data_IF_669842135827
#
_entry.id   IF_669842135827
#
_cell.length_a   1.000
_cell.length_b   1.000
_cell.length_c   1.000
_cell.angle_alpha   90.00
_cell.angle_beta   90.00
_cell.angle_gamma   90.00
#
_symmetry.space_group_name_H-M   'P 1'
#
loop_
_entity.id
_entity.type
_entity.pdbx_description
1 polymer ?
#
# COMPACT_ATOMS: atom_id res chain seq x y z
N UNK A 1 -14.88 -18.01 14.66
CA UNK A 1 -14.49 -16.22 16.07
C UNK A 1 -13.33 -15.55 15.32
N UNK A 2 -12.96 -15.25 14.32
CA UNK A 2 -12.07 -14.47 13.15
C UNK A 2 -13.14 -13.51 12.76
N UNK A 3 -14.25 -14.59 11.84
CA UNK A 3 -15.47 -13.67 10.90
C UNK A 3 -16.21 -12.26 11.80
N UNK A 4 -16.23 -12.70 12.94
CA UNK A 4 -17.03 -11.23 13.24
C UNK A 4 -16.23 -10.30 13.52
N UNK A 5 -14.84 -10.27 13.12
CA UNK A 5 -14.05 -8.44 13.57
C UNK A 5 -14.05 -7.99 12.04
N UNK A 6 -14.47 -9.38 10.65
CA UNK A 6 -14.71 -8.49 9.45
C UNK A 6 -15.54 -7.70 9.22
N UNK A 7 -15.10 -6.29 8.79
CA UNK A 7 -16.45 -5.52 8.04
C UNK A 7 -16.21 -5.14 6.58
N UNK A 8 -17.09 -5.59 5.44
CA UNK A 8 -16.63 -5.02 4.31
C UNK A 8 -17.23 -3.69 3.92
N UNK A 9 -16.54 -3.47 2.58
CA UNK A 9 -17.12 -2.25 2.48
C UNK A 9 -16.59 -1.86 0.93
N UNK A 10 -17.13 -1.75 -0.35
CA UNK A 10 -17.20 -1.05 -1.76
C UNK A 10 -16.93 0.41 -1.68
N UNK A 11 -16.57 1.36 -0.84
CA UNK A 11 -16.29 2.37 -0.95
C UNK A 11 -15.23 2.71 -0.44
N UNK A 12 -14.03 2.89 -0.77
CA UNK A 12 -12.49 3.27 -0.32
C UNK A 12 -12.30 4.43 1.07
N UNK A 13 -13.82 5.22 1.07
CA UNK A 13 -13.76 5.93 2.58
C UNK A 13 -13.70 5.14 3.61
N UNK A 14 -14.31 4.23 3.55
CA UNK A 14 -14.17 3.06 4.47
C UNK A 14 -12.79 2.81 5.35
N UNK A 15 -11.57 3.54 4.68
CA UNK A 15 -10.58 3.12 5.26
C UNK A 15 -10.30 4.56 5.86
N UNK A 16 -11.08 5.42 5.61
CA UNK A 16 -10.76 6.77 6.75
C UNK A 16 -10.24 6.64 7.85
N UNK A 17 -10.63 5.39 8.62
CA UNK A 17 -10.26 5.30 10.03
C UNK A 17 -8.96 4.53 10.01
N UNK A 18 -8.61 3.64 8.92
CA UNK A 18 -7.25 2.59 9.45
C UNK A 18 -6.09 3.18 9.89
N UNK A 19 -5.76 2.18 10.23
CA UNK A 19 -4.29 2.69 10.93
C UNK A 19 -2.51 2.43 9.77
N UNK A 20 -3.77 0.95 9.67
CA UNK A 20 -2.47 0.35 8.65
C UNK A 20 -3.43 0.16 7.04
N UNK A 21 -3.52 0.22 6.11
CA UNK A 21 -3.72 -0.28 4.71
C UNK A 21 -2.60 -0.99 3.91
N UNK A 22 -3.46 -2.26 3.91
CA UNK A 22 -2.61 -3.45 3.08
C UNK A 22 -3.19 -3.96 1.42
N UNK A 23 -2.50 -3.28 0.56
CA UNK A 23 -3.24 -3.50 -0.98
C UNK A 23 -2.92 -4.79 -1.65
N UNK A 24 -3.93 -5.42 -2.07
CA UNK A 24 -3.62 -6.48 -2.58
C UNK A 24 -4.71 -7.27 -4.16
N UNK A 25 -4.85 -6.13 -4.59
CA UNK A 25 -5.19 -5.85 -5.84
C UNK A 25 -4.48 -6.26 -7.33
N UNK A 26 -5.34 -6.04 -8.43
CA UNK A 26 -4.38 -7.16 -9.21
C UNK A 26 -2.97 -6.09 -9.76
N UNK A 27 -2.15 -7.20 -10.63
CA UNK A 27 -0.68 -6.56 -10.62
C UNK A 27 -0.66 -5.99 -11.70
N UNK A 28 -0.84 -4.51 -11.68
CA UNK A 28 -0.90 -3.59 -12.43
C UNK A 28 -0.64 -2.53 -12.20
N UNK A 29 0.75 -1.84 -12.33
CA UNK A 29 1.25 -0.54 -11.73
C UNK A 29 0.12 0.64 -11.99
N UNK A 30 -0.50 1.01 -12.99
CA UNK A 30 -1.49 1.86 -13.40
C UNK A 30 -2.31 1.86 -12.31
N UNK A 31 -2.77 0.68 -12.49
CA UNK A 31 -4.23 0.97 -11.39
C UNK A 31 -3.98 0.94 -9.77
N UNK A 32 -2.53 0.27 -9.52
CA UNK A 32 -2.12 0.35 -8.18
C UNK A 32 -1.70 1.67 -7.48
N UNK A 33 -0.89 2.76 -8.78
CA UNK A 33 -0.81 4.23 -8.42
C UNK A 33 -2.44 4.81 -8.42
N UNK A 34 -2.97 4.61 -9.59
CA UNK A 34 -4.35 5.34 -9.10
C UNK A 34 -5.02 6.05 -7.71
N UNK A 35 -5.40 4.02 -7.33
CA UNK A 35 -5.50 3.55 -5.81
C UNK A 35 -4.44 3.99 -4.85
N UNK A 36 -3.14 4.38 -4.67
CA UNK A 36 -2.53 4.69 -3.80
C UNK A 36 -2.76 6.44 -3.71
N UNK A 37 -2.88 6.99 -4.64
CA UNK A 37 -3.11 8.29 -4.79
C UNK A 37 -4.41 8.83 -3.84
N UNK A 38 -5.73 7.83 -4.70
CA UNK A 38 -7.00 7.93 -3.56
C UNK A 38 -6.88 7.66 -2.26
N UNK A 39 -5.77 6.56 -1.48
CA UNK A 39 -5.90 6.56 -0.33
C UNK A 39 -5.08 7.09 0.26
N UNK A 40 -4.35 7.91 -0.30
CA UNK A 40 -3.29 8.78 0.36
C UNK A 40 -4.23 10.37 0.80
N UNK A 41 -5.33 10.92 -0.06
CA UNK A 41 -6.22 11.48 0.24
C UNK A 41 -7.49 11.31 1.66
N UNK A 42 -7.62 10.05 1.43
CA UNK A 42 -8.89 9.14 2.82
C UNK A 42 -8.41 9.00 3.14
N UNK A 43 -7.12 8.07 3.83
CA UNK A 43 -6.74 7.45 4.88
C UNK A 43 -5.87 8.81 5.42
N UNK A 44 -5.68 8.96 7.18
CA UNK A 44 -5.69 9.57 7.81
C UNK A 44 -4.45 9.91 7.04
N UNK A 45 -3.69 11.11 8.21
CA UNK A 45 -2.28 11.53 7.44
C UNK A 45 -1.00 10.27 8.18
N UNK A 46 -1.33 9.50 9.10
CA UNK A 46 -0.22 8.64 10.05
C UNK A 46 -0.62 7.15 9.62
N UNK A 47 -1.70 7.30 8.94
CA UNK A 47 -1.95 5.58 8.19
C UNK A 47 -0.45 5.13 7.64
N UNK A 48 -0.52 4.05 7.60
CA UNK A 48 0.76 3.36 7.00
C UNK A 48 -0.11 2.64 5.83
N UNK A 49 0.71 3.01 4.81
CA UNK A 49 0.15 2.06 3.08
C UNK A 49 1.07 1.22 2.95
N UNK A 50 0.51 -0.15 2.40
CA UNK A 50 0.98 -1.07 2.64
C UNK A 50 0.95 -1.45 0.95
N UNK A 51 1.76 -2.50 0.24
CA UNK A 51 1.39 -2.98 -0.71
C UNK A 51 2.35 -4.84 -0.71
N UNK A 52 1.51 -5.57 -0.99
CA UNK A 52 1.09 -7.09 -1.26
C UNK A 52 1.85 -7.58 -2.44
N UNK A 53 2.03 -6.88 -3.08
CA UNK A 53 3.08 -6.97 -4.80
C UNK A 53 4.16 -7.64 -4.37
N UNK A 54 4.09 -8.47 -5.28
CA UNK A 54 4.89 -9.66 -5.51
C UNK A 54 6.22 -9.15 -6.71
N UNK A 55 5.87 -8.44 -7.79
CA UNK A 55 6.68 -8.45 -8.65
C UNK A 55 7.12 -7.04 -9.23
N UNK A 56 5.83 -5.75 -8.66
CA UNK A 56 6.33 -4.83 -8.77
C UNK A 56 7.37 -3.81 -7.79
N UNK A 57 7.68 -3.18 -8.30
CA UNK A 57 8.99 -2.31 -7.52
C UNK A 57 8.59 -1.38 -6.36
N UNK A 58 8.58 -1.78 -5.42
CA UNK A 58 7.94 -0.88 -3.84
C UNK A 58 8.32 0.54 -4.27
N UNK A 59 9.55 0.73 -4.63
CA UNK A 59 10.43 2.04 -4.69
C UNK A 59 9.41 2.67 -5.96
N UNK A 60 8.68 2.28 -7.21
CA UNK A 60 7.90 2.42 -8.13
C UNK A 60 6.50 3.39 -7.99
N UNK A 61 6.33 2.16 -6.86
CA UNK A 61 5.04 2.72 -6.24
C UNK A 61 5.02 3.40 -5.29
N UNK A 62 6.06 4.14 -4.81
CA UNK A 62 6.07 4.92 -3.74
C UNK A 62 6.32 6.46 -4.46
N UNK A 63 6.44 7.02 -5.80
CA UNK A 63 6.46 7.84 -6.65
C UNK A 63 5.24 8.39 -7.10
N UNK A 64 4.16 7.76 -7.04
CA UNK A 64 3.22 8.72 -6.66
C UNK A 64 2.12 9.42 -5.30
N UNK A 65 2.97 9.04 -4.44
CA UNK A 65 2.82 9.56 -3.07
C UNK A 65 3.09 10.86 -2.68
N UNK A 66 2.66 11.89 -2.39
CA UNK A 66 3.60 13.03 -1.59
C UNK A 66 4.21 12.69 -0.47
N UNK A 67 3.58 11.67 0.59
CA UNK A 67 4.29 11.47 1.41
C UNK A 67 4.77 10.24 1.20
N UNK A 68 6.07 9.84 0.94
CA UNK A 68 6.57 8.27 0.80
C UNK A 68 6.81 7.93 2.18
N UNK A 69 7.20 8.47 3.11
CA UNK A 69 7.66 8.22 4.62
C UNK A 69 7.05 6.85 5.10
N UNK A 70 5.66 7.29 4.92
CA UNK A 70 4.34 6.25 5.60
C UNK A 70 4.04 4.73 4.87
N UNK A 71 4.91 4.56 3.24
CA UNK A 71 4.71 3.62 1.98
C UNK A 71 5.76 2.26 2.69
N UNK A 72 5.21 0.97 2.74
CA UNK A 72 6.03 0.07 2.55
C UNK A 72 5.91 -1.31 1.53
N UNK A 73 6.70 -2.25 1.39
CA UNK A 73 5.90 -3.65 1.11
C UNK A 73 5.65 -4.26 2.34
N UNK A 74 4.48 -4.88 2.12
CA UNK A 74 4.21 -6.42 2.98
C UNK A 74 3.42 -7.33 2.34
N UNK A 75 4.39 -7.97 1.94
CA UNK A 75 4.28 -9.03 0.89
C UNK A 75 4.19 -10.19 1.75
N UNK A 76 3.34 -11.19 1.52
CA UNK A 76 2.69 -12.33 2.21
C UNK A 76 2.40 -13.46 1.50
N UNK A 77 2.80 -14.74 1.22
CA UNK A 77 2.83 -15.62 0.88
C UNK A 77 1.82 -16.46 0.54
N UNK A 78 1.13 -17.08 -0.52
CA UNK A 78 0.24 -17.85 -0.31
C UNK A 78 0.05 -19.02 -0.26
N UNK A 79 -0.71 -20.15 0.91
CA UNK A 79 -1.59 -19.13 1.30
C UNK A 79 -1.30 -18.24 2.68
N UNK A 80 -2.17 -17.12 2.33
CA UNK A 80 -1.73 -16.30 3.39
C UNK A 80 -1.64 -16.91 4.79
N UNK A 81 -2.50 -17.07 5.57
CA UNK A 81 -2.86 -17.86 6.50
C UNK A 81 -2.06 -19.43 7.27
N UNK A 82 -1.86 -19.50 5.69
CA UNK A 82 -0.92 -20.86 6.31
C UNK A 82 0.58 -20.77 6.03
N UNK A 83 0.93 -19.82 5.61
CA UNK A 83 2.57 -18.84 5.41
C UNK A 83 2.98 -18.32 6.16
N UNK A 84 4.17 -18.56 7.05
CA UNK A 84 4.76 -18.34 8.45
C UNK A 84 5.38 -16.56 7.72
N UNK A 85 5.97 -16.78 6.61
CA UNK A 85 6.65 -15.87 6.21
C UNK A 85 5.90 -14.63 5.59
N UNK A 86 6.74 -13.28 6.11
CA UNK A 86 5.82 -11.95 6.06
C UNK A 86 7.71 -11.38 5.44
N UNK A 87 7.26 -10.63 4.03
CA UNK A 87 8.47 -9.79 3.82
C UNK A 87 7.98 -8.39 3.88
N UNK A 88 9.12 -7.76 4.89
CA UNK A 88 8.59 -6.02 5.09
C UNK A 88 9.62 -5.16 4.02
N UNK A 89 8.98 -5.04 3.09
CA UNK A 89 10.18 -4.32 2.44
C UNK A 89 10.01 -2.66 2.58
N UNK A 90 11.54 -2.14 3.01
CA UNK A 90 11.91 -0.80 3.10
C UNK A 90 11.53 0.18 1.64
N UNK A 91 10.87 0.91 1.42
CA UNK A 91 10.91 2.11 0.49
C UNK A 91 12.42 2.55 1.03
N UNK A 92 13.62 2.63 -0.23
CA UNK A 92 14.65 3.81 -0.04
C UNK A 92 14.14 5.05 -0.65
N UNK A 93 14.23 6.15 -0.24
CA UNK A 93 13.84 7.60 -0.22
C UNK A 93 14.82 7.71 -1.39
N UNK A 94 14.11 8.31 -2.63
CA UNK A 94 14.98 8.59 -3.69
C UNK A 94 15.59 9.77 -3.32
N UNK A 95 17.06 10.09 -3.50
CA UNK A 95 18.08 11.05 -3.03
C UNK A 95 16.97 12.48 -3.23
N UNK A 96 16.74 13.17 -2.64
CA UNK A 96 16.37 14.91 -3.60
C UNK A 96 16.62 15.37 -4.38
N UNK A 97 17.01 14.86 -5.73
CA UNK A 97 17.05 15.53 -6.84
C UNK A 97 15.82 15.23 -7.71
N UNK A 98 15.19 16.83 -7.80
CA UNK A 98 13.90 17.05 -8.65
C UNK A 98 13.24 16.19 -9.61
N UNK A 99 12.19 15.54 -9.16
CA UNK A 99 11.39 15.89 -10.73
C UNK A 99 11.70 16.81 -11.76
N UNK A 100 11.85 16.01 -12.75
CA UNK A 100 11.89 17.04 -14.24
C UNK A 100 10.35 17.26 -14.18
N UNK A 101 10.28 18.17 -14.14
CA UNK A 101 8.79 18.68 -14.68
C UNK A 101 8.52 18.11 -16.50
N UNK A 102 6.91 17.30 -16.30
CA UNK A 102 6.55 17.25 -17.46
C UNK A 102 5.95 18.54 -18.63
#
# INVERSE_FOLDING_TARGET
>A
MAEQNIVTGSSIDVMSTADIVIEAIAERLDIKHALFTELERVCRPDAILTSNTSSISIASLARCLANPSRFAGLHFFNPAHIMKLVEVIRVRAPPMTSCPPA
#
